data_IF_298051155137
#
_entry.id   IF_298051155137
#
_cell.length_a   1.000
_cell.length_b   1.000
_cell.length_c   1.000
_cell.angle_alpha   90.00
_cell.angle_beta   90.00
_cell.angle_gamma   90.00
#
_symmetry.space_group_name_H-M   'P 1'
#
loop_
_entity.id
_entity.type
_entity.pdbx_description
1 polymer ?
#
# COMPACT_ATOMS: atom_id res chain seq x y z
N UNK A 1 -36.54 14.52 5.21
CA UNK A 1 -35.05 14.39 5.50
C UNK A 1 -34.08 15.34 4.55
N UNK A 2 -33.48 16.41 5.20
CA UNK A 2 -32.06 17.02 4.35
C UNK A 2 -30.95 16.05 3.60
N UNK A 3 -31.00 15.28 3.30
CA UNK A 3 -29.90 14.44 2.97
C UNK A 3 -28.76 15.13 2.11
N UNK A 4 -27.78 14.32 2.83
CA UNK A 4 -26.62 15.29 2.29
C UNK A 4 -26.22 14.36 1.26
N UNK A 5 -25.22 14.69 0.12
CA UNK A 5 -24.61 13.83 -1.21
C UNK A 5 -24.07 12.57 -0.41
N UNK A 6 -23.21 12.46 0.32
CA UNK A 6 -22.75 11.36 1.11
C UNK A 6 -23.80 10.51 2.06
N UNK A 7 -24.69 10.84 2.29
CA UNK A 7 -25.69 9.93 2.55
C UNK A 7 -26.44 9.41 1.66
N UNK A 8 -26.67 10.01 0.72
CA UNK A 8 -27.43 9.40 -0.91
C UNK A 8 -26.52 8.24 -0.93
N UNK A 9 -25.28 8.49 -1.39
CA UNK A 9 -24.61 7.33 -1.72
C UNK A 9 -24.75 6.27 -0.76
N UNK A 10 -24.76 6.68 0.48
CA UNK A 10 -24.80 5.14 1.14
C UNK A 10 -25.89 4.61 1.43
N UNK A 11 -26.76 4.85 0.95
CA UNK A 11 -28.21 4.77 0.88
C UNK A 11 -28.26 3.83 -0.66
N UNK A 12 -27.47 4.58 -1.11
CA UNK A 12 -27.55 3.51 -2.81
C UNK A 12 -26.39 2.20 -2.39
N UNK A 13 -25.58 2.07 -1.45
CA UNK A 13 -25.30 1.13 -1.12
C UNK A 13 -25.80 0.34 -0.33
N UNK A 14 -26.68 0.61 0.83
CA UNK A 14 -27.56 0.00 1.32
C UNK A 14 -28.56 -1.08 0.45
N UNK A 15 -29.09 -0.61 -0.53
CA UNK A 15 -29.88 -0.67 -1.42
C UNK A 15 -29.49 -2.07 -2.35
N UNK A 16 -28.09 -1.67 -2.89
CA UNK A 16 -27.32 -2.58 -3.41
C UNK A 16 -26.68 -4.03 -2.65
N UNK A 17 -26.87 -3.56 -1.09
CA UNK A 17 -26.54 -4.89 -0.24
C UNK A 17 -27.67 -5.71 0.04
N UNK A 18 -28.89 -5.15 0.02
CA UNK A 18 -30.37 -5.73 -0.03
C UNK A 18 -30.51 -6.66 -0.73
N UNK A 19 -30.25 -6.33 -2.92
CA UNK A 19 -30.33 -7.00 -3.65
C UNK A 19 -29.25 -7.88 -3.10
N UNK A 20 -27.96 -7.64 -3.09
CA UNK A 20 -27.13 -8.98 -2.62
C UNK A 20 -27.70 -9.70 -1.98
N UNK A 21 -27.34 -9.24 -0.53
CA UNK A 21 -28.69 -10.24 0.08
C UNK A 21 -29.30 -11.37 -0.22
N UNK A 22 -30.47 -10.38 -0.63
CA UNK A 22 -31.92 -11.21 -1.67
C UNK A 22 -31.36 -12.80 -2.38
N UNK A 23 -30.31 -12.21 -3.19
CA UNK A 23 -29.51 -12.85 -4.17
C UNK A 23 -28.65 -13.94 -3.64
N UNK A 24 -28.15 -13.72 -2.56
CA UNK A 24 -27.50 -14.98 -1.68
C UNK A 24 -28.40 -15.83 -1.01
N UNK A 25 -29.69 -15.31 -0.29
CA UNK A 25 -30.65 -16.11 0.23
C UNK A 25 -31.19 -17.08 -1.03
N UNK A 26 -30.86 -16.84 -2.20
CA UNK A 26 -31.58 -17.84 -2.97
C UNK A 26 -30.81 -18.86 -3.47
N UNK A 27 -29.30 -18.60 -3.12
CA UNK A 27 -28.16 -19.73 -3.10
C UNK A 27 -27.63 -18.92 -4.79
N UNK A 28 -27.42 -18.06 -5.07
CA UNK A 28 -26.57 -17.12 -5.76
C UNK A 28 -25.61 -17.04 -5.41
N UNK A 29 -24.46 -17.35 -5.79
CA UNK A 29 -22.91 -16.47 -6.05
C UNK A 29 -23.13 -15.50 -5.97
N UNK A 30 -22.36 -14.72 -4.98
CA UNK A 30 -22.16 -13.42 -6.10
C UNK A 30 -20.88 -12.89 -6.59
N UNK A 31 -21.00 -11.85 -7.61
CA UNK A 31 -20.34 -11.23 -7.60
C UNK A 31 -19.70 -9.93 -7.19
N UNK A 32 -18.75 -9.50 -8.08
CA UNK A 32 -18.24 -8.44 -7.70
C UNK A 32 -18.46 -7.26 -6.95
N UNK A 33 -19.67 -6.30 -7.52
CA UNK A 33 -19.83 -5.33 -6.82
C UNK A 33 -21.06 -6.05 -5.76
N UNK A 34 -21.79 -7.04 -5.63
CA UNK A 34 -22.78 -7.52 -5.19
C UNK A 34 -21.85 -7.71 -3.44
N UNK A 35 -20.83 -8.61 -3.70
CA UNK A 35 -19.93 -9.12 -2.65
C UNK A 35 -19.19 -7.46 -1.52
N UNK A 36 -18.68 -6.87 -2.71
CA UNK A 36 -18.67 -5.50 -2.25
C UNK A 36 -19.50 -4.54 -1.31
N UNK A 37 -21.04 -4.78 -2.00
CA UNK A 37 -21.39 -3.80 -1.41
C UNK A 37 -22.51 -4.41 0.06
N UNK A 38 -22.23 -6.03 0.14
CA UNK A 38 -23.41 -6.95 1.26
C UNK A 38 -21.93 -6.06 2.34
N UNK A 39 -20.88 -6.56 2.27
CA UNK A 39 -19.40 -6.13 3.26
C UNK A 39 -20.06 -4.64 3.62
N UNK A 40 -19.66 -3.76 2.71
CA UNK A 40 -19.43 -2.25 2.86
C UNK A 40 -21.21 -2.17 3.81
N UNK A 41 -22.03 -2.97 3.39
CA UNK A 41 -23.38 -3.00 4.45
C UNK A 41 -22.98 -3.05 6.35
N UNK A 42 -22.53 -4.07 6.36
CA UNK A 42 -22.21 -5.16 7.50
C UNK A 42 -21.14 -3.68 8.49
N UNK A 43 -20.56 -2.95 7.43
CA UNK A 43 -19.39 -2.10 8.39
C UNK A 43 -20.38 -1.32 8.86
N UNK A 44 -21.12 -0.45 7.52
CA UNK A 44 -21.81 0.46 7.79
C UNK A 44 -22.77 0.51 9.35
N UNK A 45 -23.77 -0.57 9.10
CA UNK A 45 -24.76 -0.94 9.95
C UNK A 45 -23.93 -1.17 11.79
N UNK A 46 -22.57 -2.15 10.79
CA UNK A 46 -22.13 -2.35 12.79
C UNK A 46 -21.28 -1.18 13.11
N UNK A 47 -21.29 0.25 12.65
CA UNK A 47 -20.86 1.17 13.08
C UNK A 47 -22.02 2.09 13.79
N UNK A 48 -23.52 1.67 12.87
CA UNK A 48 -24.15 2.88 13.43
C UNK A 48 -24.76 1.70 15.11
N UNK A 49 -24.16 0.36 14.96
CA UNK A 49 -24.74 -0.08 16.25
C UNK A 49 -23.64 -0.11 17.52
N UNK A 50 -22.67 0.70 17.42
CA UNK A 50 -21.16 1.16 18.12
C UNK A 50 -20.43 0.38 18.38
N UNK A 51 -20.04 -0.50 17.44
CA UNK A 51 -19.34 -1.51 17.54
C UNK A 51 -17.39 -0.78 17.43
N UNK A 52 -16.50 -1.39 17.24
CA UNK A 52 -15.23 -0.65 17.40
C UNK A 52 -15.08 -0.72 15.79
N UNK A 53 -13.97 0.26 15.45
CA UNK A 53 -13.37 0.05 13.86
C UNK A 53 -12.90 -1.55 13.57
N UNK A 54 -12.07 -1.91 15.06
CA UNK A 54 -10.97 -3.46 14.94
C UNK A 54 -11.88 -4.58 14.96
N UNK A 55 -13.06 -4.13 15.58
CA UNK A 55 -14.26 -5.34 15.00
C UNK A 55 -14.82 -5.68 14.11
N UNK A 56 -14.89 -4.20 13.17
CA UNK A 56 -15.62 -3.99 11.82
C UNK A 56 -15.02 -4.67 10.70
N UNK A 57 -13.32 -4.23 11.14
CA UNK A 57 -12.43 -4.44 10.09
C UNK A 57 -12.12 -6.42 10.41
N UNK A 58 -12.39 -7.16 11.43
CA UNK A 58 -12.52 -8.30 11.55
C UNK A 58 -13.53 -8.85 11.11
N UNK A 59 -14.86 -8.34 11.28
CA UNK A 59 -16.43 -8.86 11.02
C UNK A 59 -16.86 -9.14 9.67
N UNK A 60 -16.27 -7.92 8.98
CA UNK A 60 -16.46 -7.42 7.54
C UNK A 60 -15.41 -8.63 7.08
N UNK A 61 -14.62 -9.56 7.10
CA UNK A 61 -13.43 -10.40 6.55
C UNK A 61 -15.07 -11.94 6.78
N UNK A 62 -15.90 -12.04 7.91
CA UNK A 62 -16.49 -12.96 7.92
C UNK A 62 -17.77 -13.36 7.42
N UNK A 63 -18.32 -11.69 6.58
CA UNK A 63 -19.41 -12.08 5.47
C UNK A 63 -19.96 -12.76 4.67
N UNK A 64 -18.91 -13.09 4.09
CA UNK A 64 -18.96 -13.79 2.52
C UNK A 64 -17.76 -14.86 2.97
N UNK A 65 -18.09 -16.24 2.63
CA UNK A 65 -17.26 -17.31 2.32
C UNK A 65 -16.88 -17.59 0.77
N UNK A 66 -16.19 -18.20 0.51
CA UNK A 66 -15.50 -18.27 -1.03
C UNK A 66 -16.64 -19.17 -1.52
N UNK A 67 -17.21 -20.12 -0.98
CA UNK A 67 -18.10 -20.99 -1.76
C UNK A 67 -19.76 -20.07 -2.02
N UNK A 68 -19.66 -18.68 -1.34
CA UNK A 68 -20.87 -18.02 -1.50
C UNK A 68 -20.76 -16.97 -2.64
N UNK A 69 -20.06 -16.78 -3.49
CA UNK A 69 -18.89 -16.12 -4.21
C UNK A 69 -19.17 -17.12 -5.65
N UNK A 70 -18.85 -16.45 -6.90
CA UNK A 70 -18.26 -16.34 -8.22
C UNK A 70 -16.63 -16.94 -7.94
N UNK A 71 -16.48 -17.84 -8.58
CA UNK A 71 -14.85 -17.96 -8.87
C UNK A 71 -13.86 -16.82 -9.27
N UNK A 72 -12.69 -16.84 -8.94
CA UNK A 72 -11.68 -15.48 -8.91
C UNK A 72 -12.31 -13.99 -7.85
N UNK A 73 -13.64 -13.95 -7.42
CA UNK A 73 -14.03 -12.96 -6.72
C UNK A 73 -12.92 -12.48 -5.53
N UNK A 74 -12.97 -14.11 -4.70
CA UNK A 74 -12.04 -13.44 -4.00
C UNK A 74 -10.45 -13.26 -3.98
N UNK A 75 -10.03 -13.23 -5.61
CA UNK A 75 -8.92 -12.71 -5.44
C UNK A 75 -8.48 -11.52 -6.14
N UNK A 76 -10.04 -10.93 -6.80
CA UNK A 76 -10.21 -9.58 -7.19
C UNK A 76 -10.46 -8.44 -5.76
N UNK A 77 -11.23 -8.59 -4.28
CA UNK A 77 -11.16 -8.06 -3.79
C UNK A 77 -10.16 -7.82 -2.77
N UNK A 78 -9.44 -6.86 -2.76
CA UNK A 78 -8.06 -7.49 -1.88
C UNK A 78 -8.40 -6.24 -0.39
N UNK A 79 -8.86 -5.48 -0.77
CA UNK A 79 -9.41 -4.41 0.21
C UNK A 79 -10.82 -3.94 0.11
N UNK A 80 -11.78 -3.59 1.42
CA UNK A 80 -12.49 -2.99 0.95
C UNK A 80 -12.86 -1.30 2.36
N UNK A 81 -13.29 -0.52 1.41
CA UNK A 81 -12.46 0.61 2.43
C UNK A 81 -13.84 1.23 2.68
N UNK A 82 -14.35 1.81 3.37
CA UNK A 82 -15.47 2.31 3.66
C UNK A 82 -15.22 3.25 5.35
N UNK A 83 -16.21 4.43 4.88
CA UNK A 83 -16.39 5.70 6.12
C UNK A 83 -17.93 5.24 6.66
N UNK A 84 -17.80 4.79 7.30
CA UNK A 84 -19.06 5.22 8.53
C UNK A 84 -18.66 6.08 9.83
N UNK A 85 -20.04 6.61 10.03
CA UNK A 85 -20.91 7.34 10.99
C UNK A 85 -20.47 6.90 12.64
N UNK A 86 -19.72 6.98 13.57
CA UNK A 86 -19.12 6.26 14.89
C UNK A 86 -20.08 7.05 15.73
N UNK A 87 -20.46 6.65 16.78
CA UNK A 87 -21.09 7.21 18.18
C UNK A 87 -19.45 8.37 18.28
N UNK A 88 -18.33 8.33 17.98
CA UNK A 88 -17.05 9.43 18.20
C UNK A 88 -16.85 9.75 16.95
N UNK A 89 -17.80 9.93 15.99
CA UNK A 89 -17.44 10.47 14.87
C UNK A 89 -17.27 10.21 13.50
N UNK A 90 -17.03 10.06 12.20
CA UNK A 90 -16.81 9.37 10.77
C UNK A 90 -15.45 8.81 11.39
N UNK A 91 -15.35 7.36 10.63
CA UNK A 91 -14.09 6.91 10.81
C UNK A 91 -13.49 5.89 9.79
N UNK A 92 -12.81 5.73 9.08
CA UNK A 92 -12.19 5.03 7.83
C UNK A 92 -12.20 3.30 8.50
N UNK A 93 -12.72 2.51 7.79
CA UNK A 93 -12.72 1.17 8.07
C UNK A 93 -11.80 0.39 6.82
N UNK A 94 -11.32 -0.57 7.08
CA UNK A 94 -10.23 -1.28 6.04
C UNK A 94 -10.67 -2.72 6.22
N UNK A 95 -11.23 -3.44 5.80
CA UNK A 95 -11.49 -5.00 5.27
C UNK A 95 -10.68 -5.60 4.79
N UNK A 96 -9.30 -6.33 4.75
CA UNK A 96 -8.58 -6.78 4.51
C UNK A 96 -8.75 -8.21 3.88
N UNK A 97 -8.44 -8.83 2.45
CA UNK A 97 -8.52 -9.66 2.13
C UNK A 97 -10.56 -10.53 3.08
N UNK A 98 -11.26 -9.38 2.41
CA UNK A 98 -12.71 -9.65 2.86
C UNK A 98 -13.78 -11.47 2.33
N UNK A 99 -12.85 -11.50 1.51
CA UNK A 99 -13.04 -13.20 1.31
C UNK A 99 -11.93 -14.23 1.52
N UNK A 100 -12.20 -15.19 2.27
CA UNK A 100 -11.08 -16.16 2.64
C UNK A 100 -11.26 -17.40 2.34
N UNK A 101 -10.11 -18.51 1.76
CA UNK A 101 -10.70 -19.90 1.27
C UNK A 101 -9.75 -20.03 0.08
N UNK A 102 -9.52 -20.98 -0.02
CA UNK A 102 -8.71 -22.10 -1.20
C UNK A 102 -8.54 -20.77 -2.54
N UNK A 103 -7.47 -20.61 -3.07
CA UNK A 103 -7.55 -19.91 -4.21
C UNK A 103 -7.95 -20.39 -5.23
N UNK A 104 -8.92 -19.60 -5.98
CA UNK A 104 -9.66 -20.37 -7.49
C UNK A 104 -8.32 -20.62 -8.74
N UNK A 105 -8.60 -21.60 -8.93
CA UNK A 105 -8.00 -22.45 -10.70
C UNK A 105 -8.07 -21.06 -11.67
N UNK A 106 -8.53 -20.42 -11.80
CA UNK A 106 -8.59 -18.95 -12.67
C UNK A 106 -8.99 -17.86 -11.60
N UNK A 107 -7.67 -16.96 -12.24
CA UNK A 107 -7.62 -15.89 -11.53
C UNK A 107 -7.67 -14.60 -12.23
N UNK A 108 -8.66 -13.70 -12.35
CA UNK A 108 -9.02 -12.52 -13.68
C UNK A 108 -7.35 -11.58 -12.92
N UNK A 109 -6.74 -11.36 -13.96
CA UNK A 109 -5.67 -10.08 -14.38
C UNK A 109 -4.41 -11.34 -14.12
N UNK A 110 -4.69 -12.58 -14.25
CA UNK A 110 -2.94 -12.99 -13.78
C UNK A 110 -2.09 -13.13 -14.60
N UNK A 111 -1.14 -12.39 -13.89
CA UNK A 111 0.44 -12.22 -14.59
C UNK A 111 1.18 -13.38 -15.00
N UNK A 112 1.41 -14.05 -15.97
CA UNK A 112 2.46 -14.93 -16.07
C UNK A 112 3.71 -14.06 -16.62
N UNK A 113 4.78 -14.56 -15.93
CA UNK A 113 6.27 -13.78 -16.07
C UNK A 113 7.07 -14.93 -16.45
N UNK A 114 7.94 -14.81 -17.44
CA UNK A 114 9.17 -15.35 -18.02
C UNK A 114 10.00 -15.83 -15.99
N UNK A 115 10.69 -16.90 -16.53
CA UNK A 115 11.49 -17.13 -15.45
C UNK A 115 12.70 -16.33 -15.36
N UNK A 116 13.30 -16.30 -13.91
CA UNK A 116 14.61 -15.47 -14.36
C UNK A 116 14.26 -14.63 -13.14
N UNK A 117 15.69 -13.52 -12.78
CA UNK A 117 15.41 -12.03 -12.67
C UNK A 117 15.96 -10.76 -13.34
N UNK A 118 15.39 -10.07 -12.80
CA UNK A 118 15.62 -8.35 -13.64
C UNK A 118 16.88 -7.75 -12.96
N UNK A 119 17.93 -7.65 -13.88
CA UNK A 119 19.20 -7.37 -12.87
C UNK A 119 18.98 -5.85 -12.98
N UNK A 120 19.08 -5.00 -11.80
CA UNK A 120 18.82 -3.49 -11.46
C UNK A 120 20.61 -3.01 -12.29
N UNK A 121 20.68 -2.07 -12.51
CA UNK A 121 21.94 -1.15 -12.94
C UNK A 121 23.16 -1.76 -13.09
N UNK A 122 22.65 -2.58 -14.26
CA UNK A 122 23.65 -3.67 -14.96
C UNK A 122 25.35 -2.95 -15.13
N UNK A 123 25.94 -3.92 -15.22
CA UNK A 123 27.57 -3.14 -15.54
C UNK A 123 28.08 -1.49 -14.96
N UNK A 124 27.37 -1.34 -14.02
CA UNK A 124 27.49 0.34 -13.15
C UNK A 124 29.07 0.06 -11.86
N UNK A 125 29.11 0.99 -11.54
CA UNK A 125 30.33 0.46 -10.80
C UNK A 125 29.65 0.42 -9.47
N UNK A 126 30.00 -0.03 -8.35
CA UNK A 126 29.45 -0.72 -7.40
C UNK A 126 30.12 0.56 -5.94
N UNK A 127 29.95 1.44 -5.56
CA UNK A 127 30.73 1.64 -4.16
C UNK A 127 29.94 1.18 -3.19
N UNK A 128 30.75 0.63 -2.11
CA UNK A 128 29.88 -0.11 -0.78
C UNK A 128 30.46 1.52 0.24
N UNK A 129 28.76 1.57 1.19
CA UNK A 129 29.40 3.32 1.71
C UNK A 129 28.94 2.34 3.28
N UNK A 130 29.74 2.17 4.47
CA UNK A 130 29.32 1.97 6.16
C UNK A 130 28.45 3.30 6.26
N UNK A 131 27.41 3.21 6.45
CA UNK A 131 26.75 4.36 7.00
C UNK A 131 25.76 4.26 8.11
N UNK A 132 25.98 5.38 9.26
CA UNK A 132 25.30 5.00 10.69
C UNK A 132 24.11 6.21 10.64
N UNK A 133 23.13 5.99 11.43
CA UNK A 133 22.22 6.98 11.85
C UNK A 133 23.00 7.65 13.13
N UNK A 134 23.55 8.64 13.09
CA UNK A 134 23.39 9.30 15.03
C UNK A 134 22.20 10.31 15.39
N UNK A 135 21.17 10.42 14.71
CA UNK A 135 19.96 11.01 14.94
C UNK A 135 19.10 10.11 16.01
N UNK A 136 18.09 11.17 16.51
CA UNK A 136 17.18 10.82 17.63
C UNK A 136 16.02 10.20 16.57
N UNK A 137 15.77 10.04 15.53
CA UNK A 137 14.65 10.11 14.38
C UNK A 137 15.11 9.22 13.43
N UNK A 138 13.98 7.91 12.80
CA UNK A 138 14.50 7.24 11.88
C UNK A 138 14.17 8.10 10.28
N UNK A 139 15.56 7.56 9.88
CA UNK A 139 15.96 8.25 8.06
C UNK A 139 15.84 7.61 7.06
N UNK A 140 15.16 7.73 5.98
CA UNK A 140 14.88 7.22 5.28
C UNK A 140 15.19 7.14 3.75
N UNK A 141 16.11 6.68 3.24
CA UNK A 141 16.52 7.49 1.96
C UNK A 141 15.92 6.68 0.74
N UNK A 142 15.50 7.20 -0.42
CA UNK A 142 14.81 6.56 -1.82
C UNK A 142 15.90 6.05 -2.88
N UNK A 143 15.61 5.08 -3.39
CA UNK A 143 16.62 5.34 -4.41
C UNK A 143 17.17 5.93 -5.49
N UNK A 144 16.73 7.52 -5.57
CA UNK A 144 17.15 7.81 -6.46
C UNK A 144 17.64 9.26 -6.09
N UNK A 145 17.67 9.52 -4.86
CA UNK A 145 18.06 10.90 -4.16
C UNK A 145 19.24 11.04 -4.21
N UNK A 146 20.10 12.00 -4.43
CA UNK A 146 21.72 12.12 -4.53
C UNK A 146 21.77 11.90 -3.16
N UNK A 147 22.86 11.06 -2.91
CA UNK A 147 23.42 10.55 -1.69
C UNK A 147 24.43 11.16 -1.28
N UNK A 148 24.67 11.80 -1.54
CA UNK A 148 25.39 12.97 -1.29
C UNK A 148 25.21 14.05 -0.06
N UNK A 149 23.80 14.24 -0.58
CA UNK A 149 22.65 15.29 0.11
C UNK A 149 21.70 14.52 1.17
N UNK A 150 21.94 13.17 1.50
CA UNK A 150 21.30 12.75 2.78
C UNK A 150 20.85 13.81 4.02
N UNK A 151 20.41 13.24 4.77
CA UNK A 151 20.10 14.26 6.11
C UNK A 151 21.32 14.32 6.82
N UNK A 152 21.83 15.02 7.24
CA UNK A 152 23.44 15.47 8.10
C UNK A 152 23.78 14.43 9.41
N UNK A 153 21.95 13.67 9.73
CA UNK A 153 22.20 13.01 11.05
C UNK A 153 22.53 11.50 10.32
N UNK A 154 22.84 11.23 8.96
CA UNK A 154 23.72 10.18 8.63
C UNK A 154 25.17 10.19 8.46
N UNK A 155 26.29 9.73 8.88
CA UNK A 155 27.34 10.05 9.43
C UNK A 155 28.18 9.12 8.21
N UNK A 156 28.76 9.08 7.13
CA UNK A 156 29.42 8.27 5.99
C UNK A 156 30.53 9.34 5.57
N UNK A 157 31.25 8.78 4.77
CA UNK A 157 32.52 9.44 3.56
C UNK A 157 31.36 9.76 2.88
N UNK A 158 31.03 11.32 2.62
CA UNK A 158 29.96 11.95 1.73
C UNK A 158 31.11 12.19 0.59
N UNK A 159 32.25 12.15 0.34
CA UNK A 159 32.75 12.23 -0.84
C UNK A 159 32.92 11.00 -1.30
N UNK A 160 32.80 9.73 -1.21
CA UNK A 160 32.63 8.73 -1.86
C UNK A 160 31.26 8.69 -2.44
N UNK A 161 30.17 9.24 -1.65
CA UNK A 161 28.79 9.05 -2.43
C UNK A 161 28.43 10.63 -2.77
N UNK A 162 29.74 11.58 -3.59
CA UNK A 162 29.29 12.54 -4.56
C UNK A 162 28.94 11.91 -6.41
N UNK A 163 27.61 12.49 -6.60
CA UNK A 163 27.37 12.23 -8.00
C UNK A 163 26.81 10.73 -8.16
N UNK A 164 26.60 9.67 -6.54
CA UNK A 164 25.71 8.49 -6.70
C UNK A 164 24.23 8.79 -5.68
N UNK A 165 23.97 7.43 -6.18
CA UNK A 165 22.32 7.24 -5.44
C UNK A 165 22.18 5.76 -5.08
N UNK A 166 21.57 5.12 -4.09
CA UNK A 166 21.04 3.88 -3.40
C UNK A 166 21.27 2.88 -5.22
N UNK A 167 22.27 2.01 -5.27
CA UNK A 167 21.32 0.42 -5.77
C UNK A 167 20.43 -0.22 -5.50
N UNK A 168 19.20 0.23 -5.66
CA UNK A 168 18.13 -0.40 -4.91
C UNK A 168 16.84 -0.52 -5.90
N UNK A 169 16.21 -1.07 -5.69
CA UNK A 169 14.82 -1.13 -6.89
C UNK A 169 14.20 -0.17 -7.30
N UNK A 170 13.78 0.48 -7.94
CA UNK A 170 13.48 2.48 -8.35
C UNK A 170 12.29 2.71 -7.51
N UNK A 171 11.88 3.07 -7.05
CA UNK A 171 11.13 3.55 -6.08
C UNK A 171 11.11 3.48 -4.33
N UNK A 172 11.85 2.32 -4.06
CA UNK A 172 12.20 1.92 -2.61
C UNK A 172 13.14 2.92 -2.51
N UNK A 173 13.46 2.23 -0.91
CA UNK A 173 14.22 3.30 -0.18
C UNK A 173 14.74 2.15 1.22
N UNK A 174 16.33 2.48 1.67
CA UNK A 174 16.72 2.09 2.68
C UNK A 174 15.97 3.15 3.83
N UNK A 175 16.26 2.31 5.05
CA UNK A 175 15.88 2.64 6.54
C UNK A 175 16.95 2.91 7.29
N UNK A 176 16.72 3.79 7.94
CA UNK A 176 18.21 4.01 9.11
C UNK A 176 17.78 4.22 10.33
N UNK A 177 17.20 3.06 11.68
CA UNK A 177 16.81 3.22 12.64
C UNK A 177 17.87 4.27 13.24
N UNK A 178 17.45 5.19 14.75
CA UNK A 178 18.36 6.03 15.26
C UNK A 178 19.37 4.56 15.89
N UNK A 179 20.51 5.24 15.70
CA UNK A 179 21.42 4.37 16.49
C UNK A 179 22.24 3.21 15.58
N UNK A 180 21.48 3.08 14.18
CA UNK A 180 21.99 1.77 12.87
C UNK A 180 22.71 2.13 12.88
N UNK A 181 23.46 1.24 11.97
CA UNK A 181 24.49 0.94 11.31
C UNK A 181 24.61 -0.26 10.23
N UNK A 182 24.53 0.64 8.96
CA UNK A 182 24.70 -0.48 7.84
C UNK A 182 25.74 -0.38 6.56
N UNK A 183 25.88 -0.93 6.20
CA UNK A 183 26.93 -0.86 4.70
C UNK A 183 25.70 -0.95 3.56
N UNK A 184 25.47 0.44 2.76
CA UNK A 184 24.55 0.06 1.18
C UNK A 184 25.76 0.04 0.20
N UNK A 185 25.24 0.25 -1.11
CA UNK A 185 25.45 -0.03 -1.91
C UNK A 185 25.28 1.35 -2.63
N UNK A 186 26.02 1.82 -3.27
CA UNK A 186 25.71 2.62 -4.58
C UNK A 186 25.89 2.79 -5.66
N UNK A 187 25.60 3.65 -6.80
CA UNK A 187 26.00 3.34 -8.19
C UNK A 187 25.77 4.73 -8.48
N UNK A 188 26.49 5.28 -9.66
CA UNK A 188 26.89 6.98 -10.04
C UNK A 188 25.29 7.09 -11.01
N UNK A 189 24.63 8.76 -10.78
CA UNK A 189 24.20 8.86 -11.58
C UNK A 189 24.50 9.14 -12.90
N UNK A 190 23.64 8.86 -14.13
CA UNK A 190 23.43 8.84 -15.29
C UNK A 190 23.00 9.97 -16.23
N UNK A 191 22.43 9.89 -17.49
CA UNK A 191 22.57 11.10 -18.06
C UNK A 191 22.92 12.33 -17.73
N UNK A 192 22.54 13.06 -18.13
CA UNK A 192 23.40 14.68 -18.59
C UNK A 192 24.67 14.95 -16.70
N UNK A 193 24.19 14.07 -15.76
CA UNK A 193 24.86 13.96 -14.52
C UNK A 193 24.89 15.56 -13.65
N UNK A 194 23.63 16.05 -14.04
CA UNK A 194 23.53 17.21 -12.74
C UNK A 194 22.50 17.21 -11.74
N UNK A 195 22.71 17.70 -10.82
CA UNK A 195 21.57 18.02 -9.74
C UNK A 195 21.04 19.16 -9.21
N UNK A 196 20.41 19.30 -9.05
CA UNK A 196 19.03 20.24 -8.69
C UNK A 196 18.18 19.83 -7.70
N UNK A 197 18.03 21.01 -6.24
CA UNK A 197 17.35 21.01 -5.68
C UNK A 197 17.42 19.70 -4.49
N UNK A 198 17.75 18.75 -3.42
CA UNK A 198 17.78 17.62 -2.54
C UNK A 198 18.20 19.21 -1.49
N UNK A 199 19.67 18.96 -0.58
CA UNK A 199 20.21 20.06 -0.10
C UNK A 199 20.75 21.44 -0.61
N UNK A 200 20.76 21.67 -1.62
CA UNK A 200 21.51 22.56 -2.44
C UNK A 200 22.96 22.51 -2.49
N UNK A 201 23.45 21.54 -1.93
CA UNK A 201 24.81 21.15 -2.09
C UNK A 201 25.81 21.38 -3.35
N UNK A 202 25.24 20.79 -4.17
CA UNK A 202 25.78 20.95 -5.74
C UNK A 202 24.92 21.87 -6.68
N UNK A 203 23.71 21.41 -7.06
CA UNK A 203 22.80 22.96 -7.92
C UNK A 203 23.76 22.96 -9.09
N UNK A 204 24.29 22.27 -9.70
CA UNK A 204 24.86 21.93 -11.19
C UNK A 204 25.52 20.93 -11.75
N UNK A 205 26.45 20.90 -12.61
CA UNK A 205 26.90 19.57 -13.07
C UNK A 205 28.01 19.02 -12.51
N UNK A 206 27.91 17.77 -12.09
CA UNK A 206 28.82 16.41 -10.83
C UNK A 206 30.32 16.86 -11.59
#
# INVERSE_FOLDING_TARGET
MLLTSREKDKLLVAMAAQVARNRLARGVRLNHPEAVALITDCVVEGARDGRSVAELMQAGAQVLTADQVMPGIPEMIHDIQVEATFPDGTKLVTVHHPIRGAPSDDVPGTVTTRPGAIVFNEGQPRTLVTVANTGDRPIQVGSHYHFYEVNPGLVFDREQARGQRLDIAPGTAVRFEPGATREVALVPLRGARTVYGFRGAVMGAL
#
